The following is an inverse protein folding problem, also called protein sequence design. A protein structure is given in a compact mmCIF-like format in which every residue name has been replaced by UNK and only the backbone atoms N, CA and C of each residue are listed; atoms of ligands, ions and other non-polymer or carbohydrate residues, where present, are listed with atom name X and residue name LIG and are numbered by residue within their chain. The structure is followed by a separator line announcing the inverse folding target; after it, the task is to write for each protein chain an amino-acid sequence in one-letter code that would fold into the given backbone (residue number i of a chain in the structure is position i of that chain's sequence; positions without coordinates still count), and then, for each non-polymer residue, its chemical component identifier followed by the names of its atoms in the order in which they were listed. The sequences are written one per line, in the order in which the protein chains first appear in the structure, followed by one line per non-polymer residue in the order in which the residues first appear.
data_IF_411333763192
#
_entry.id   IF_411333763192
#
_cell.length_a   1.000
_cell.length_b   1.000
_cell.length_c   1.000
_cell.angle_alpha   90.00
_cell.angle_beta   90.00
_cell.angle_gamma   90.00
#
_symmetry.space_group_name_H-M   'P 1'
#
loop_
_entity.id
_entity.type
_entity.pdbx_description
1 polymer ?
#
# COMPACT_ATOMS: atom_id res chain seq x y z
N UNK A 1 28.63 53.94 -8.85
CA UNK A 1 28.35 52.91 -7.62
C UNK A 1 27.11 52.19 -7.84
N UNK A 2 26.58 52.42 -8.68
CA UNK A 2 25.15 52.15 -9.44
C UNK A 2 25.39 50.80 -9.89
N UNK A 3 26.54 50.59 -10.98
CA UNK A 3 26.55 49.15 -11.93
C UNK A 3 26.81 47.77 -10.75
N UNK A 4 27.10 48.17 -9.88
CA UNK A 4 27.84 46.71 -8.77
C UNK A 4 26.98 46.34 -8.25
N UNK A 5 25.81 47.35 -8.31
CA UNK A 5 24.90 46.39 -7.24
C UNK A 5 23.81 45.53 -8.06
N UNK A 6 23.53 46.42 -9.22
CA UNK A 6 22.81 45.36 -10.43
C UNK A 6 23.47 43.99 -10.85
N UNK A 7 24.80 43.90 -10.55
CA UNK A 7 25.46 42.55 -10.90
C UNK A 7 25.23 41.63 -9.97
N UNK A 8 25.54 41.99 -8.45
CA UNK A 8 25.34 41.30 -7.97
C UNK A 8 23.88 40.55 -7.53
N UNK A 9 22.98 41.48 -7.89
CA UNK A 9 21.38 40.77 -7.96
C UNK A 9 21.43 39.68 -8.75
N UNK A 10 21.98 39.98 -10.14
CA UNK A 10 21.81 39.39 -11.65
C UNK A 10 21.96 37.49 -10.86
N UNK A 11 23.41 37.61 -10.38
CA UNK A 11 24.39 36.76 -9.94
C UNK A 11 23.78 35.48 -8.78
N UNK A 12 22.69 36.23 -8.04
CA UNK A 12 22.47 35.78 -6.78
C UNK A 12 20.78 34.64 -7.16
N UNK A 13 20.12 35.44 -8.22
CA UNK A 13 18.77 35.33 -9.24
C UNK A 13 19.38 33.84 -9.78
N UNK A 14 20.33 33.98 -10.77
CA UNK A 14 20.98 32.39 -11.13
C UNK A 14 21.25 31.51 -10.47
N UNK A 15 22.04 31.65 -9.58
CA UNK A 15 21.86 30.85 -8.41
C UNK A 15 20.81 29.61 -8.05
N UNK A 16 19.69 30.86 -7.63
CA UNK A 16 18.41 30.46 -7.30
C UNK A 16 17.71 29.15 -7.97
N UNK A 17 17.40 29.86 -9.17
CA UNK A 17 17.24 29.08 -10.52
C UNK A 17 17.81 27.81 -10.78
N UNK A 18 18.87 27.53 -10.61
CA UNK A 18 20.31 26.18 -10.83
C UNK A 18 19.27 25.19 -9.69
N UNK A 19 19.62 26.08 -8.36
CA UNK A 19 19.45 25.24 -7.19
C UNK A 19 18.11 24.78 -6.48
N UNK A 20 16.93 25.30 -6.91
CA UNK A 20 15.72 24.73 -6.68
C UNK A 20 14.95 23.46 -7.21
N UNK A 21 15.77 22.88 -8.13
CA UNK A 21 14.86 21.51 -8.78
C UNK A 21 15.25 20.49 -7.82
N UNK A 22 16.46 20.73 -6.84
CA UNK A 22 17.44 19.03 -6.38
C UNK A 22 16.09 19.22 -4.84
N UNK A 23 15.20 19.95 -4.60
CA UNK A 23 14.68 20.19 -3.30
C UNK A 23 13.29 19.60 -3.51
N UNK A 24 12.55 19.50 -4.23
CA UNK A 24 11.91 18.93 -5.03
C UNK A 24 12.00 16.97 -4.78
N UNK A 25 13.37 16.67 -4.64
CA UNK A 25 13.45 15.11 -4.31
C UNK A 25 12.65 14.45 -3.46
N UNK A 26 11.08 14.24 -3.67
CA UNK A 26 10.99 13.66 -2.69
C UNK A 26 11.61 12.13 -2.15
N UNK A 27 12.14 11.32 -0.90
CA UNK A 27 12.42 10.24 -0.59
C UNK A 27 12.41 9.21 -1.61
N UNK A 28 12.92 8.30 -2.09
CA UNK A 28 11.76 7.02 -2.39
C UNK A 28 10.96 6.41 -1.47
N UNK A 29 9.84 6.19 -1.82
CA UNK A 29 8.55 5.64 -1.20
C UNK A 29 9.34 4.44 -0.33
N UNK A 30 9.72 3.87 0.56
CA UNK A 30 9.76 2.65 1.13
C UNK A 30 9.01 0.85 0.26
N UNK A 31 9.85 0.92 -0.75
CA UNK A 31 8.64 -0.19 -1.04
C UNK A 31 8.87 -1.29 -0.12
N UNK A 32 8.14 -1.18 0.39
CA UNK A 32 7.56 -2.79 1.94
C UNK A 32 7.68 -3.44 0.62
N UNK A 33 8.55 -4.73 0.58
CA UNK A 33 8.64 -6.14 0.34
C UNK A 33 7.06 -6.46 0.28
N UNK A 34 6.36 -6.91 -0.51
CA UNK A 34 4.62 -6.72 -0.48
C UNK A 34 5.09 -8.39 0.68
N UNK A 35 4.52 -7.41 1.61
CA UNK A 35 4.22 -9.17 2.72
C UNK A 35 3.39 -10.17 1.89
N UNK A 36 3.02 -11.27 1.73
CA UNK A 36 2.49 -12.52 1.32
C UNK A 36 0.99 -12.08 0.82
N UNK A 37 0.32 -10.94 1.01
CA UNK A 37 -1.20 -10.48 0.90
C UNK A 37 -1.30 -9.55 -0.17
N UNK A 38 -2.46 -9.29 -0.68
CA UNK A 38 -2.75 -8.35 -1.50
C UNK A 38 -4.00 -7.27 -1.22
N UNK A 39 -3.77 -6.24 -1.64
CA UNK A 39 -4.44 -4.97 -0.98
C UNK A 39 -6.10 -5.62 -1.83
N UNK A 40 -6.86 -5.81 -1.16
CA UNK A 40 -8.58 -6.44 -1.50
C UNK A 40 -9.33 -7.96 -0.54
N UNK A 41 -9.76 -8.07 -1.43
CA UNK A 41 -10.45 -9.53 -1.38
C UNK A 41 -10.08 -10.32 -2.60
N UNK A 42 -10.43 -11.43 -2.80
CA UNK A 42 -9.96 -12.22 -4.12
C UNK A 42 -11.32 -13.28 -4.15
N UNK A 43 -12.30 -12.90 -5.17
CA UNK A 43 -13.43 -13.89 -4.90
C UNK A 43 -13.27 -15.03 -4.96
N UNK A 44 -13.77 -15.98 -4.23
CA UNK A 44 -13.86 -17.42 -4.25
C UNK A 44 -12.86 -18.21 -3.65
N UNK A 45 -11.47 -16.91 -3.75
CA UNK A 45 -10.32 -17.89 -3.16
C UNK A 45 -10.50 -17.30 -1.30
N UNK A 46 -11.31 -17.81 -0.45
CA UNK A 46 -11.17 -17.28 0.98
C UNK A 46 -9.53 -17.75 1.27
N UNK A 47 -8.73 -18.44 1.26
CA UNK A 47 -7.26 -18.42 1.73
C UNK A 47 -6.44 -17.83 1.44
N UNK A 48 -6.56 -16.47 0.06
CA UNK A 48 -5.55 -15.34 -0.05
C UNK A 48 -5.47 -14.49 0.93
N UNK A 49 -4.39 -14.05 1.41
CA UNK A 49 -4.34 -13.47 2.79
C UNK A 49 -4.41 -11.94 2.06
N UNK A 50 -4.97 -10.87 3.20
CA UNK A 50 -5.48 -9.58 2.35
C UNK A 50 -4.62 -8.90 3.29
N UNK A 51 -3.82 -7.84 3.25
CA UNK A 51 -3.13 -6.68 3.61
C UNK A 51 -4.62 -5.76 4.73
N UNK A 52 -5.66 -5.88 4.09
CA UNK A 52 -6.40 -4.76 4.76
C UNK A 52 -7.54 -5.26 6.24
N UNK A 53 -7.28 -6.67 6.57
CA UNK A 53 -7.51 -7.09 7.20
C UNK A 53 -6.43 -7.16 8.29
N UNK A 54 -6.76 -7.17 9.90
CA UNK A 54 -5.52 -7.55 10.47
C UNK A 54 -5.63 -9.70 10.84
N UNK A 55 -5.04 -9.37 11.95
CA UNK A 55 -4.59 -11.22 11.47
C UNK A 55 -5.68 -12.42 11.72
N UNK A 56 -5.51 -13.13 11.03
CA UNK A 56 -6.53 -14.39 10.89
C UNK A 56 -6.58 -15.39 12.63
N UNK A 57 -7.73 -15.00 12.97
CA UNK A 57 -7.70 -16.21 13.91
C UNK A 57 -7.57 -17.68 13.50
N UNK A 58 -7.03 -18.31 14.42
CA UNK A 58 -7.01 -19.73 13.69
C UNK A 58 -8.65 -20.34 13.18
N UNK A 59 -8.26 -21.41 12.14
CA UNK A 59 -9.51 -21.76 11.85
C UNK A 59 -9.61 -23.16 12.34
N UNK A 60 -10.89 -23.76 12.95
CA UNK A 60 -11.77 -24.69 13.92
C UNK A 60 -12.52 -25.44 13.16
N UNK A 61 -12.42 -26.05 12.86
CA UNK A 61 -13.74 -27.16 12.12
C UNK A 61 -14.75 -26.91 13.26
N UNK A 62 -15.61 -26.89 11.93
CA UNK A 62 -16.81 -26.27 12.90
C UNK A 62 -16.86 -24.82 13.50
N UNK A 63 -16.16 -24.14 13.77
CA UNK A 63 -16.07 -22.94 14.33
C UNK A 63 -16.74 -21.66 13.29
N UNK A 64 -15.99 -20.41 13.87
CA UNK A 64 -16.56 -19.42 13.06
C UNK A 64 -15.82 -18.94 11.59
N UNK A 65 -16.23 -18.69 10.45
CA UNK A 65 -15.10 -17.97 9.93
C UNK A 65 -14.72 -17.08 10.17
N UNK A 66 -13.74 -16.16 9.88
CA UNK A 66 -13.07 -15.04 9.64
C UNK A 66 -14.09 -14.16 9.01
N UNK A 67 -13.30 -12.85 8.74
CA UNK A 67 -14.20 -12.17 7.78
C UNK A 67 -13.95 -12.16 6.34
N UNK A 68 -12.57 -12.23 6.28
CA UNK A 68 -12.55 -12.08 4.72
C UNK A 68 -12.62 -13.25 3.94
N UNK A 69 -13.09 -14.47 4.72
CA UNK A 69 -13.45 -15.56 4.19
C UNK A 69 -15.17 -15.20 4.05
N UNK A 70 -15.45 -14.84 4.31
CA UNK A 70 -17.33 -14.40 4.32
C UNK A 70 -17.26 -13.54 3.17
N UNK A 71 -16.71 -12.80 2.86
CA UNK A 71 -16.24 -11.96 1.82
C UNK A 71 -16.26 -12.36 0.80
N UNK A 72 -15.11 -13.33 0.42
CA UNK A 72 -14.72 -13.75 -0.53
C UNK A 72 -15.56 -15.07 -1.10
N UNK A 73 -16.28 -15.39 0.06
CA UNK A 73 -17.05 -16.74 -0.50
C UNK A 73 -18.80 -16.35 -0.61
N UNK A 74 -18.90 -15.40 -1.24
CA UNK A 74 -20.18 -14.43 -0.89
C UNK A 74 -20.91 -14.91 -2.36
N UNK A 75 -22.07 -15.75 -2.58
CA UNK A 75 -22.73 -15.83 -3.79
C UNK A 75 -21.90 -17.09 -4.15
N UNK A 76 -21.20 -17.96 -3.96
CA UNK A 76 -20.47 -19.29 -3.97
C UNK A 76 -20.86 -20.70 -3.32
N UNK A 77 -21.94 -20.91 -3.06
CA UNK A 77 -22.34 -22.11 -2.62
C UNK A 77 -21.67 -23.26 -1.94
N UNK A 78 -21.44 -23.57 -0.65
CA UNK A 78 -20.41 -24.13 -0.13
C UNK A 78 -18.59 -23.71 -0.56
N UNK A 79 -18.38 -22.63 -1.01
CA UNK A 79 -17.03 -21.78 -0.22
C UNK A 79 -16.55 -22.33 1.24
N UNK A 80 -17.74 -21.34 2.11
CA UNK A 80 -17.72 -21.30 3.44
C UNK A 80 -17.15 -22.39 4.10
N UNK A 81 -18.45 -23.71 3.61
CA UNK A 81 -18.51 -24.96 4.09
C UNK A 81 -16.98 -25.61 4.08
N UNK A 82 -16.33 -25.58 3.05
CA UNK A 82 -15.27 -26.00 2.69
C UNK A 82 -13.94 -25.05 3.13
N UNK A 83 -14.05 -23.81 2.82
CA UNK A 83 -13.13 -23.07 3.84
C UNK A 83 -12.96 -23.74 5.58
N UNK A 84 -13.74 -23.44 6.45
CA UNK A 84 -13.92 -23.75 7.90
C UNK A 84 -13.84 -25.86 8.03
N UNK A 85 -14.43 -26.26 7.05
CA UNK A 85 -14.34 -27.92 6.99
C UNK A 85 -12.97 -28.82 6.31
N UNK A 86 -12.43 -27.93 4.90
CA UNK A 86 -11.67 -28.49 4.50
C UNK A 86 -10.20 -28.95 5.30
N UNK A 87 -9.47 -29.71 4.63
CA UNK A 87 -8.13 -30.23 4.72
C UNK A 87 -7.01 -29.34 5.10
#
# INVERSE_FOLDING_TARGET
MSSFKVRLAGAAAAVGVLVAPSMLVEPPAVQHEAEPCYNGIVPGNPWATSCNFGPRPPRVRGGLPDQTAVIACRGWPGCLSWYINGP
#
